data_IF_441781848634
#
_entry.id   IF_441781848634
#
_cell.length_a   1.000
_cell.length_b   1.000
_cell.length_c   1.000
_cell.angle_alpha   90.00
_cell.angle_beta   90.00
_cell.angle_gamma   90.00
#
_symmetry.space_group_name_H-M   'P 1'
#
loop_
_entity.id
_entity.type
_entity.pdbx_description
1 polymer ?
#
# COMPACT_ATOMS: atom_id res chain seq x y z
N UNK A 1 44.00 37.47 10.57
CA UNK A 1 43.04 36.55 11.13
C UNK A 1 43.06 35.38 10.45
N UNK A 2 44.00 34.49 10.89
CA UNK A 2 44.18 33.18 9.85
C UNK A 2 43.26 32.43 9.54
N UNK A 3 42.57 32.53 8.89
CA UNK A 3 40.98 31.22 8.68
C UNK A 3 41.73 29.65 8.45
N UNK A 4 41.66 29.72 9.83
CA UNK A 4 41.97 27.70 10.19
C UNK A 4 41.20 26.98 9.12
N UNK A 5 42.28 26.44 8.67
CA UNK A 5 41.59 25.00 8.04
C UNK A 5 41.49 24.36 9.20
N UNK A 6 40.34 23.32 8.84
CA UNK A 6 39.23 22.44 9.87
C UNK A 6 40.14 21.30 9.63
N UNK A 7 41.35 20.36 10.38
CA UNK A 7 41.47 19.21 10.52
C UNK A 7 40.78 18.15 10.98
N UNK A 8 39.66 18.28 11.66
CA UNK A 8 38.60 17.25 12.38
C UNK A 8 37.51 17.92 12.62
N UNK A 9 36.75 18.03 10.91
CA UNK A 9 35.26 19.09 11.26
C UNK A 9 34.21 18.53 11.43
N UNK A 10 34.38 16.92 11.78
CA UNK A 10 33.16 16.53 12.10
C UNK A 10 33.36 16.27 13.59
N UNK A 11 34.26 16.82 14.36
CA UNK A 11 34.03 17.10 16.18
C UNK A 11 33.90 18.47 16.25
N UNK A 12 34.42 19.39 15.46
CA UNK A 12 34.35 20.72 15.45
C UNK A 12 32.75 21.56 14.82
N UNK A 13 31.82 21.22 13.72
CA UNK A 13 31.29 21.33 13.25
C UNK A 13 29.85 21.47 14.00
N UNK A 14 29.49 19.82 14.24
CA UNK A 14 28.22 19.62 15.03
C UNK A 14 28.26 20.84 16.22
N UNK A 15 28.84 21.14 17.51
CA UNK A 15 29.35 22.05 18.30
C UNK A 15 28.80 23.97 17.80
N UNK A 16 29.46 23.95 16.42
CA UNK A 16 29.67 25.22 15.96
C UNK A 16 28.28 25.17 15.42
N UNK A 17 27.49 24.39 15.03
CA UNK A 17 26.39 24.74 14.30
C UNK A 17 25.30 24.92 15.75
N UNK A 18 26.11 24.18 16.68
CA UNK A 18 24.81 24.16 18.01
C UNK A 18 24.87 25.30 18.77
N UNK A 19 25.78 26.09 18.47
CA UNK A 19 26.07 27.24 19.27
C UNK A 19 25.46 28.78 18.33
N UNK A 20 25.47 28.45 16.52
CA UNK A 20 24.83 29.53 15.61
C UNK A 20 23.41 29.68 15.23
N UNK A 21 22.57 27.94 15.69
CA UNK A 21 21.50 27.74 15.61
C UNK A 21 20.87 27.08 17.20
N UNK A 22 21.22 27.72 17.98
CA UNK A 22 20.09 27.44 19.17
C UNK A 22 18.72 27.23 19.37
N UNK A 23 17.79 27.42 18.23
CA UNK A 23 16.51 27.03 18.17
C UNK A 23 16.34 26.12 17.39
N UNK A 24 17.18 25.32 16.44
CA UNK A 24 17.12 24.31 15.44
C UNK A 24 15.67 23.70 16.16
N UNK A 25 15.32 22.98 15.19
CA UNK A 25 13.74 22.04 15.52
C UNK A 25 14.37 20.75 14.67
N UNK A 26 14.29 19.50 15.48
CA UNK A 26 14.26 18.58 14.66
C UNK A 26 13.62 18.46 13.32
N UNK A 27 14.75 18.15 12.54
CA UNK A 27 15.03 17.86 10.82
C UNK A 27 15.76 19.36 9.93
N UNK A 28 15.62 19.99 10.47
CA UNK A 28 16.35 21.30 10.48
C UNK A 28 17.78 20.90 9.59
N UNK A 29 17.99 21.82 8.16
CA UNK A 29 19.51 21.18 7.87
C UNK A 29 20.25 22.32 7.71
N UNK A 30 21.62 22.22 7.40
CA UNK A 30 22.33 23.05 6.86
C UNK A 30 23.64 22.97 6.04
N UNK A 31 23.50 23.31 5.08
CA UNK A 31 25.02 22.80 4.12
C UNK A 31 26.06 23.67 4.99
N UNK A 32 27.01 23.81 4.99
CA UNK A 32 28.59 23.98 5.49
C UNK A 32 29.27 23.66 4.81
N UNK A 33 30.01 24.80 4.22
CA UNK A 33 30.85 24.77 3.68
C UNK A 33 32.11 25.51 4.00
N UNK A 34 33.34 24.35 4.08
CA UNK A 34 34.84 24.44 4.76
C UNK A 34 35.92 24.32 3.89
N UNK A 35 37.25 24.73 4.18
CA UNK A 35 38.62 24.24 3.90
C UNK A 35 39.04 23.02 4.94
N UNK A 36 39.03 22.34 4.62
CA UNK A 36 39.46 20.70 4.94
C UNK A 36 41.00 20.78 4.70
N UNK A 37 41.52 20.57 5.63
CA UNK A 37 43.32 20.02 5.84
C UNK A 37 43.59 18.60 5.99
N UNK A 38 44.11 18.02 5.07
CA UNK A 38 44.53 16.67 5.38
C UNK A 38 45.67 16.31 4.46
N UNK A 39 46.80 15.44 5.02
CA UNK A 39 47.80 15.06 4.20
C UNK A 39 48.52 16.54 3.35
N UNK A 40 49.13 17.21 4.11
CA UNK A 40 49.48 18.40 3.41
C UNK A 40 48.29 19.39 2.71
N UNK A 41 47.38 19.18 2.43
CA UNK A 41 46.48 19.58 1.37
C UNK A 41 45.38 20.30 1.90
N UNK A 42 44.74 21.08 1.12
CA UNK A 42 43.56 22.17 2.05
C UNK A 42 42.99 21.76 0.27
N UNK A 43 41.54 21.15 0.64
CA UNK A 43 40.42 21.54 -0.17
C UNK A 43 39.30 22.32 0.69
N UNK A 44 38.80 22.72 -0.51
CA UNK A 44 37.03 23.25 -0.32
C UNK A 44 36.28 22.11 0.09
N UNK A 45 35.30 21.68 0.99
CA UNK A 45 34.66 20.86 1.07
C UNK A 45 33.14 21.62 1.64
N UNK A 46 31.86 20.95 1.08
CA UNK A 46 30.32 21.56 1.76
C UNK A 46 29.59 20.02 1.79
N UNK A 47 29.54 20.00 3.52
CA UNK A 47 28.98 18.72 3.87
C UNK A 47 27.66 19.26 4.60
N UNK A 48 26.34 18.56 3.92
CA UNK A 48 24.84 18.55 4.95
C UNK A 48 24.77 18.41 6.79
N UNK A 49 24.66 18.68 7.18
CA UNK A 49 24.04 18.60 8.90
C UNK A 49 22.68 18.97 9.20
N UNK A 50 22.64 17.69 9.50
CA UNK A 50 20.94 17.89 9.97
C UNK A 50 20.45 17.80 11.87
N UNK A 51 19.76 18.58 11.83
CA UNK A 51 19.76 18.49 13.53
C UNK A 51 18.65 17.45 14.29
N UNK A 52 18.55 16.48 14.67
CA UNK A 52 18.16 15.44 15.01
C UNK A 52 17.10 15.47 16.40
N UNK A 53 16.82 17.22 16.93
CA UNK A 53 16.53 17.33 17.83
C UNK A 53 17.56 17.33 19.18
N UNK A 54 18.33 17.06 19.36
CA UNK A 54 19.78 17.02 20.25
C UNK A 54 21.15 18.19 19.88
N UNK A 55 21.62 16.94 18.76
CA UNK A 55 22.71 17.65 18.23
C UNK A 55 22.78 17.41 16.18
N UNK A 56 23.34 18.84 15.94
CA UNK A 56 23.72 18.74 14.38
C UNK A 56 24.34 17.22 14.02
N UNK A 57 23.96 16.49 12.94
CA UNK A 57 24.59 15.29 12.75
C UNK A 57 25.24 15.45 11.34
N UNK A 58 26.27 15.09 10.37
CA UNK A 58 26.78 14.98 9.52
C UNK A 58 25.59 14.70 8.87
N UNK A 59 25.20 14.40 7.48
CA UNK A 59 24.07 13.41 6.89
C UNK A 59 24.98 13.50 5.42
N UNK A 60 25.36 12.43 4.70
CA UNK A 60 25.99 12.32 3.52
C UNK A 60 25.10 12.36 2.33
N UNK A 61 23.19 12.32 2.39
CA UNK A 61 22.54 12.81 1.62
C UNK A 61 21.72 11.13 1.50
N UNK A 62 22.54 10.52 2.09
CA UNK A 62 21.87 9.39 1.83
C UNK A 62 21.08 8.50 2.94
N UNK A 63 19.74 7.97 1.77
CA UNK A 63 18.94 7.48 3.16
C UNK A 63 19.00 5.88 3.14
N UNK A 64 19.15 4.77 3.51
CA UNK A 64 18.70 3.61 3.63
C UNK A 64 17.21 3.21 3.38
N UNK A 65 16.92 2.49 2.26
CA UNK A 65 16.06 1.80 1.89
C UNK A 65 15.95 0.44 1.73
N UNK A 66 15.05 -0.13 2.28
CA UNK A 66 14.49 -1.75 2.37
C UNK A 66 13.83 -2.05 0.77
N UNK A 67 14.16 -2.65 -0.32
CA UNK A 67 13.47 -2.75 -1.20
C UNK A 67 13.50 -4.46 -1.88
N UNK A 68 12.59 -4.92 -2.49
CA UNK A 68 12.98 -6.23 -3.32
C UNK A 68 13.49 -6.39 -4.04
N UNK A 69 14.21 -7.37 -4.41
CA UNK A 69 15.59 -7.69 -5.43
C UNK A 69 15.57 -8.77 -6.02
N UNK A 70 15.62 -9.35 -7.17
CA UNK A 70 15.28 -11.03 -7.61
C UNK A 70 16.98 -10.72 -8.10
N UNK A 71 17.43 -12.02 -7.80
CA UNK A 71 18.91 -12.32 -8.58
C UNK A 71 18.67 -13.60 -9.93
N UNK A 72 18.89 -12.43 -11.28
CA UNK A 72 18.55 -13.02 -12.70
C UNK A 72 20.21 -13.10 -12.86
N UNK A 73 20.80 -14.52 -13.24
CA UNK A 73 21.86 -14.77 -14.41
C UNK A 73 23.13 -13.97 -13.32
N UNK A 74 22.79 -14.10 -11.82
CA UNK A 74 23.73 -14.07 -10.69
C UNK A 74 24.14 -12.31 -10.41
N UNK A 75 22.98 -11.90 -10.87
CA UNK A 75 22.62 -10.26 -10.46
C UNK A 75 21.74 -9.74 -9.99
N UNK A 76 21.59 -9.19 -8.99
CA UNK A 76 20.46 -8.60 -8.18
C UNK A 76 19.74 -7.59 -8.94
N UNK A 77 18.64 -7.60 -9.42
CA UNK A 77 17.58 -6.73 -10.06
C UNK A 77 16.80 -6.34 -9.02
N UNK A 78 16.51 -4.67 -8.98
CA UNK A 78 15.56 -4.31 -8.13
C UNK A 78 14.46 -4.65 -8.83
N UNK A 79 13.35 -5.12 -7.93
CA UNK A 79 12.13 -5.72 -8.23
C UNK A 79 10.88 -4.97 -7.69
N UNK A 80 9.84 -4.06 -7.93
CA UNK A 80 9.30 -3.07 -7.43
C UNK A 80 7.76 -4.34 -7.59
N UNK A 81 7.60 -5.43 -8.12
CA UNK A 81 6.36 -5.94 -8.09
C UNK A 81 6.38 -6.56 -6.69
N UNK A 82 4.97 -6.04 -6.70
CA UNK A 82 4.37 -6.80 -4.93
C UNK A 82 3.43 -7.92 -5.19
N UNK A 83 3.54 -9.48 -4.90
CA UNK A 83 2.90 -10.60 -4.62
C UNK A 83 2.09 -10.87 -3.39
N UNK A 84 0.62 -11.12 -3.69
CA UNK A 84 -0.18 -11.16 -2.04
C UNK A 84 -0.86 -12.18 -2.42
N UNK A 85 -1.23 -13.48 -1.59
CA UNK A 85 -1.58 -14.38 -1.85
C UNK A 85 -2.82 -14.49 -0.44
N UNK A 86 -4.51 -14.20 -0.98
CA UNK A 86 -4.94 -14.60 -0.12
C UNK A 86 -5.92 -16.23 0.65
N UNK A 87 -4.81 -16.88 0.82
CA UNK A 87 -5.78 -18.44 0.67
C UNK A 87 -7.12 -18.53 1.40
N UNK A 88 -7.99 -19.58 0.47
CA UNK A 88 -8.91 -19.65 1.20
C UNK A 88 -9.03 -20.10 2.50
N UNK A 89 -9.94 -20.03 3.35
CA UNK A 89 -10.60 -20.82 4.38
C UNK A 89 -10.59 -19.79 5.76
N UNK A 90 -11.45 -20.31 6.99
CA UNK A 90 -11.58 -19.63 7.89
C UNK A 90 -10.44 -19.65 8.20
N UNK A 91 -10.15 -18.18 8.84
CA UNK A 91 -9.40 -17.64 9.87
C UNK A 91 -8.12 -17.67 9.58
N UNK A 92 -7.76 -17.53 8.38
CA UNK A 92 -6.61 -17.37 7.44
C UNK A 92 -6.16 -16.09 7.44
N UNK A 93 -5.25 -15.39 8.69
CA UNK A 93 -5.27 -14.23 9.31
C UNK A 93 -4.87 -12.99 7.74
N UNK A 94 -4.01 -13.13 6.79
CA UNK A 94 -4.23 -12.25 5.82
C UNK A 94 -5.54 -12.08 4.65
N UNK A 95 -6.48 -13.22 4.57
CA UNK A 95 -7.24 -13.61 4.06
C UNK A 95 -8.19 -12.61 4.93
N UNK A 96 -8.44 -13.05 6.13
CA UNK A 96 -9.54 -12.58 6.96
C UNK A 96 -9.31 -10.46 7.03
N UNK A 97 -7.80 -10.31 6.96
CA UNK A 97 -7.75 -9.04 7.16
C UNK A 97 -7.93 -8.05 5.84
N UNK A 98 -7.92 -8.55 4.01
CA UNK A 98 -8.00 -8.22 3.22
C UNK A 98 -9.43 -8.36 2.79
N UNK A 99 -10.70 -9.27 3.58
CA UNK A 99 -11.83 -9.22 3.21
C UNK A 99 -12.60 -8.33 3.95
N UNK A 100 -11.98 -8.25 5.64
CA UNK A 100 -12.36 -7.38 6.36
C UNK A 100 -12.58 -5.79 5.91
N UNK A 101 -10.98 -5.65 5.06
CA UNK A 101 -10.68 -4.06 4.83
C UNK A 101 -12.21 -4.14 3.26
N UNK A 102 -12.42 -5.01 2.46
CA UNK A 102 -13.63 -5.07 1.21
C UNK A 102 -14.85 -4.54 2.35
N UNK A 103 -15.26 -5.31 2.94
CA UNK A 103 -16.43 -5.19 4.08
C UNK A 103 -16.41 -4.05 4.47
N UNK A 104 -15.56 -3.40 5.32
CA UNK A 104 -15.30 -1.81 5.55
C UNK A 104 -15.52 -0.86 4.19
N UNK A 105 -14.94 -1.11 3.14
CA UNK A 105 -14.94 -0.36 2.30
C UNK A 105 -16.48 -0.16 1.78
N UNK A 106 -17.02 -1.61 1.18
CA UNK A 106 -18.62 -1.23 1.14
C UNK A 106 -19.35 -0.86 1.74
N UNK A 107 -18.88 -0.94 3.08
CA UNK A 107 -19.83 -0.13 4.26
C UNK A 107 -19.72 1.62 4.17
N UNK A 108 -18.77 1.81 3.84
CA UNK A 108 -18.18 3.33 3.89
C UNK A 108 -18.58 3.64 2.72
N UNK A 109 -18.67 3.69 1.38
CA UNK A 109 -18.85 4.11 0.12
C UNK A 109 -20.00 3.72 -0.32
N UNK A 110 -21.20 2.36 0.19
CA UNK A 110 -22.29 1.56 -0.56
C UNK A 110 -23.11 1.74 0.43
N UNK A 111 -23.09 0.66 1.39
CA UNK A 111 -24.19 0.73 2.13
C UNK A 111 -24.53 2.28 3.28
N UNK A 112 -23.33 3.05 3.58
CA UNK A 112 -24.12 4.27 4.32
C UNK A 112 -24.58 5.48 3.50
N UNK A 113 -24.00 5.14 1.91
CA UNK A 113 -24.99 6.12 0.98
C UNK A 113 -26.44 5.80 0.80
N UNK A 114 -26.43 4.27 1.23
CA UNK A 114 -27.87 3.38 1.10
C UNK A 114 -28.72 4.21 2.02
N UNK A 115 -27.77 4.16 3.22
CA UNK A 115 -28.75 5.07 4.56
C UNK A 115 -28.69 4.02 5.69
N UNK A 116 -27.28 2.75 5.69
CA UNK A 116 -27.18 1.79 6.85
C UNK A 116 -26.19 2.84 8.17
N UNK A 117 -27.25 2.46 9.11
CA UNK A 117 -26.86 3.11 10.33
C UNK A 117 -25.74 2.00 11.42
N UNK A 118 -25.55 1.23 10.85
CA UNK A 118 -24.57 0.55 11.37
C UNK A 118 -23.74 -0.69 10.48
N UNK A 119 -22.34 -1.29 10.66
CA UNK A 119 -21.81 -2.11 9.84
C UNK A 119 -22.68 -3.45 9.69
N UNK A 120 -23.53 -3.89 10.94
CA UNK A 120 -23.97 -5.16 11.42
C UNK A 120 -25.78 -4.88 11.09
N UNK A 121 -26.11 -4.21 10.73
CA UNK A 121 -27.58 -3.85 10.87
C UNK A 121 -28.46 -4.60 9.80
N UNK A 122 -27.52 -5.48 8.66
CA UNK A 122 -27.39 -6.34 8.23
C UNK A 122 -28.92 -5.62 6.87
N UNK A 123 -29.24 -4.37 6.95
CA UNK A 123 -30.12 -4.17 6.09
C UNK A 123 -29.52 -4.22 3.95
N UNK A 124 -28.52 -3.69 3.96
CA UNK A 124 -28.12 -3.93 2.41
C UNK A 124 -27.21 -4.71 2.36
N UNK A 125 -25.88 -4.12 1.21
CA UNK A 125 -25.07 -5.36 1.14
C UNK A 125 -24.62 -6.43 2.17
N UNK A 126 -24.07 -5.53 3.43
CA UNK A 126 -23.26 -6.41 4.39
C UNK A 126 -24.17 -7.24 5.48
N UNK A 127 -23.85 -8.03 5.37
CA UNK A 127 -24.44 -9.07 6.51
C UNK A 127 -24.93 -8.52 7.56
N UNK A 128 -25.62 -8.94 8.44
CA UNK A 128 -25.75 -8.80 10.47
C UNK A 128 -25.00 -9.24 10.93
N UNK A 129 -24.19 -9.87 10.58
CA UNK A 129 -22.68 -10.26 10.88
C UNK A 129 -21.69 -9.27 10.77
N UNK A 130 -21.21 -8.13 10.11
CA UNK A 130 -20.72 -7.46 9.59
C UNK A 130 -19.02 -7.92 9.03
N UNK A 131 -19.36 -9.08 8.81
CA UNK A 131 -17.39 -9.90 7.88
C UNK A 131 -18.11 -10.59 7.27
N UNK A 132 -19.41 -10.37 6.10
CA UNK A 132 -19.93 -10.74 4.83
C UNK A 132 -20.36 -9.57 4.26
N UNK A 133 -20.09 -9.26 3.03
CA UNK A 133 -20.57 -8.48 2.12
C UNK A 133 -21.55 -9.20 0.52
N UNK A 134 -21.88 -8.91 0.24
CA UNK A 134 -22.67 -9.16 -1.37
C UNK A 134 -22.54 -8.17 -2.18
N UNK A 135 -22.27 -6.65 -2.01
CA UNK A 135 -21.98 -5.74 -3.35
C UNK A 135 -20.83 -6.64 -4.48
N UNK A 136 -19.73 -7.14 -3.78
CA UNK A 136 -18.81 -8.07 -4.64
C UNK A 136 -18.68 -9.48 -4.28
N UNK A 137 -18.88 -10.14 -2.80
CA UNK A 137 -18.91 -11.03 -2.26
C UNK A 137 -18.02 -11.50 -1.47
N UNK A 138 -16.93 -10.74 -1.28
CA UNK A 138 -16.01 -11.14 -0.15
C UNK A 138 -16.77 -11.31 1.80
N UNK A 139 -15.71 -12.29 2.06
CA UNK A 139 -16.33 -12.82 3.14
C UNK A 139 -14.82 -12.86 4.13
N UNK A 140 -15.06 -11.99 5.18
CA UNK A 140 -13.75 -12.45 6.00
C UNK A 140 -13.56 -13.90 7.04
N UNK A 141 -15.29 -13.66 7.33
CA UNK A 141 -15.46 -15.19 7.98
C UNK A 141 -14.95 -15.99 7.32
N UNK A 142 -15.76 -16.38 6.39
CA UNK A 142 -14.80 -17.63 5.19
C UNK A 142 -13.84 -17.90 4.49
N UNK A 143 -12.80 -15.95 4.36
CA UNK A 143 -11.87 -16.22 3.68
C UNK A 143 -11.60 -16.45 2.01
N UNK A 144 -12.91 -16.12 1.65
CA UNK A 144 -12.87 -16.12 0.19
C UNK A 144 -13.95 -15.00 -0.50
N UNK A 145 -13.95 -15.23 -2.14
CA UNK A 145 -15.09 -14.39 -2.47
C UNK A 145 -16.06 -15.65 -2.96
N UNK A 146 -17.47 -15.12 -2.45
CA UNK A 146 -18.46 -15.71 -2.64
C UNK A 146 -19.59 -15.20 -3.69
N UNK A 147 -19.54 -16.03 -5.21
CA UNK A 147 -20.06 -15.17 -5.97
C UNK A 147 -21.23 -15.59 -6.48
N UNK A 148 -22.34 -16.44 -5.51
CA UNK A 148 -23.12 -17.38 -5.77
C UNK A 148 -24.51 -16.40 -5.74
N UNK A 149 -25.11 -16.05 -7.00
CA UNK A 149 -25.87 -14.54 -6.97
C UNK A 149 -27.31 -14.94 -6.41
N UNK A 150 -28.11 -16.26 -6.00
CA UNK A 150 -28.93 -16.68 -4.96
C UNK A 150 -28.51 -15.86 -3.83
N UNK A 151 -27.36 -15.81 -3.38
CA UNK A 151 -26.86 -15.56 -1.79
C UNK A 151 -26.55 -13.96 -1.80
N UNK A 152 -26.25 -13.28 -2.99
CA UNK A 152 -26.56 -11.95 -3.13
C UNK A 152 -27.73 -11.51 -3.25
N UNK A 153 -28.67 -12.19 -4.16
CA UNK A 153 -30.15 -11.65 -4.14
C UNK A 153 -30.92 -11.79 -2.92
N UNK A 154 -30.71 -12.94 -1.60
CA UNK A 154 -31.30 -13.32 -0.36
C UNK A 154 -30.45 -12.22 0.37
N UNK A 155 -29.44 -11.51 0.03
CA UNK A 155 -29.22 -10.56 1.19
C UNK A 155 -29.63 -9.06 1.15
N UNK A 156 -29.36 -8.97 -0.61
CA UNK A 156 -29.52 -7.26 -1.21
C UNK A 156 -30.91 -7.50 -1.90
N UNK A 157 -32.32 -7.90 -2.58
CA UNK A 157 -32.58 -7.82 -3.85
C UNK A 157 -32.97 -6.73 -4.38
N UNK A 158 -33.11 -5.45 -3.76
CA UNK A 158 -33.37 -4.60 -4.45
C UNK A 158 -31.90 -3.99 -4.92
N UNK A 159 -30.58 -4.55 -4.47
CA UNK A 159 -29.39 -4.44 -5.62
C UNK A 159 -29.15 -4.97 -6.76
N UNK A 160 -30.19 -5.88 -7.00
CA UNK A 160 -30.16 -7.17 -7.94
C UNK A 160 -31.51 -7.15 -9.16
N UNK A 161 -32.58 -6.13 -8.59
CA UNK A 161 -33.85 -6.41 -9.72
C UNK A 161 -33.83 -6.39 -10.96
N UNK A 162 -34.15 -7.09 -11.69
CA UNK A 162 -34.11 -7.34 -12.91
C UNK A 162 -33.09 -8.12 -13.65
N UNK A 163 -32.16 -8.69 -12.86
CA UNK A 163 -30.72 -8.93 -13.26
C UNK A 163 -31.12 -10.52 -13.22
N UNK A 164 -30.02 -11.51 -14.07
CA UNK A 164 -30.19 -12.94 -14.39
C UNK A 164 -28.87 -13.34 -13.58
N UNK A 165 -28.93 -14.33 -13.03
CA UNK A 165 -27.71 -14.87 -12.35
C UNK A 165 -26.39 -14.42 -12.71
N UNK A 166 -26.38 -14.33 -14.20
CA UNK A 166 -25.14 -14.45 -15.09
C UNK A 166 -24.69 -13.07 -14.79
N UNK A 167 -25.34 -12.11 -14.93
CA UNK A 167 -25.17 -10.79 -14.74
C UNK A 167 -24.98 -10.34 -13.72
N UNK A 168 -25.61 -10.92 -12.49
CA UNK A 168 -24.95 -10.24 -10.87
C UNK A 168 -23.63 -11.16 -10.33
N UNK A 169 -23.47 -12.48 -10.80
CA UNK A 169 -22.08 -12.62 -11.17
C UNK A 169 -20.91 -12.32 -11.63
N UNK A 170 -21.50 -11.81 -12.83
CA UNK A 170 -20.08 -10.30 -14.04
C UNK A 170 -20.18 -9.40 -12.83
N UNK A 171 -21.35 -8.46 -12.46
CA UNK A 171 -21.61 -7.38 -12.00
C UNK A 171 -20.57 -7.91 -10.70
N UNK A 172 -20.66 -8.55 -9.92
CA UNK A 172 -19.77 -8.80 -8.41
C UNK A 172 -18.59 -8.89 -8.92
N UNK A 173 -18.24 -10.09 -9.75
CA UNK A 173 -16.50 -10.14 -10.62
C UNK A 173 -16.37 -8.35 -11.04
N UNK A 174 -16.72 -7.87 -11.77
CA UNK A 174 -16.81 -6.27 -11.79
C UNK A 174 -16.18 -5.47 -10.52
N UNK A 175 -17.22 -5.41 -9.75
CA UNK A 175 -17.03 -4.88 -8.10
C UNK A 175 -15.81 -5.13 -7.52
N UNK A 176 -15.25 -6.47 -7.57
CA UNK A 176 -14.68 -6.85 -6.89
C UNK A 176 -13.28 -6.19 -7.47
N UNK A 177 -13.17 -6.71 -8.63
CA UNK A 177 -11.60 -6.54 -9.05
C UNK A 177 -11.62 -5.04 -9.91
N UNK A 178 -12.64 -4.05 -10.03
CA UNK A 178 -12.48 -2.38 -10.48
C UNK A 178 -12.87 -1.31 -9.53
N UNK A 179 -13.31 -2.52 -8.25
CA UNK A 179 -13.97 -0.84 -7.39
C UNK A 179 -13.19 -1.39 -5.74
N UNK A 180 -13.63 -1.99 -5.64
CA UNK A 180 -13.62 -2.80 -3.91
C UNK A 180 -12.21 -2.62 -3.81
N UNK A 181 -11.56 -4.15 -4.51
CA UNK A 181 -10.16 -4.49 -4.41
C UNK A 181 -9.61 -3.36 -4.44
N UNK A 182 -9.16 -2.38 -5.46
CA UNK A 182 -8.24 -1.17 -5.81
C UNK A 182 -8.22 -0.31 -4.55
N UNK A 183 -9.58 -0.08 -4.12
CA UNK A 183 -9.93 1.05 -3.08
C UNK A 183 -9.30 0.68 -1.51
N UNK A 184 -9.22 -1.25 -1.42
CA UNK A 184 -8.49 -1.81 -0.29
C UNK A 184 -6.89 -1.85 -0.22
N UNK A 185 -6.69 -1.82 -1.85
CA UNK A 185 -5.74 -2.08 -2.19
C UNK A 185 -4.53 0.09 -1.66
N UNK A 186 -5.39 0.61 -2.21
CA UNK A 186 -5.38 2.17 -1.82
C UNK A 186 -4.98 2.44 -0.45
N UNK A 187 -5.98 2.10 0.72
CA UNK A 187 -6.00 1.74 2.05
C UNK A 187 -5.01 1.23 2.82
N UNK A 188 -4.44 0.02 2.31
CA UNK A 188 -3.25 -0.86 3.37
C UNK A 188 -2.31 -1.01 2.16
N UNK A 189 -1.91 -0.13 1.10
CA UNK A 189 -0.56 0.23 0.45
C UNK A 189 -0.56 1.82 0.33
N UNK A 190 -0.90 2.70 0.98
CA UNK A 190 -1.08 3.77 0.53
C UNK A 190 0.42 4.35 -0.14
N UNK A 191 1.46 3.62 0.21
CA UNK A 191 2.65 3.99 0.14
C UNK A 191 3.13 3.69 -1.07
N UNK A 192 2.33 2.34 -1.93
CA UNK A 192 2.89 2.08 -3.13
C UNK A 192 2.61 3.26 -4.31
N UNK A 193 4.11 3.31 -5.14
CA UNK A 193 4.12 4.35 -5.61
C UNK A 193 4.83 3.88 -6.52
N UNK A 194 4.56 4.58 -8.28
CA UNK A 194 5.45 4.46 -9.89
C UNK A 194 6.65 4.11 -9.22
N UNK A 195 7.49 3.65 -10.30
CA UNK A 195 8.66 3.50 -10.23
C UNK A 195 9.77 4.15 -11.86
N UNK A 196 10.00 5.24 -12.05
CA UNK A 196 10.75 5.63 -13.54
C UNK A 196 11.22 4.54 -14.10
N UNK A 197 10.66 4.31 -15.12
CA UNK A 197 11.23 3.44 -15.98
C UNK A 197 10.98 1.69 -16.10
N UNK A 198 10.28 1.26 -14.62
CA UNK A 198 9.48 -0.15 -14.17
C UNK A 198 8.19 -0.10 -14.15
N UNK A 199 7.32 -0.93 -14.85
CA UNK A 199 6.15 -1.24 -14.15
C UNK A 199 5.72 -1.97 -13.54
N UNK A 200 4.94 -1.20 -12.43
CA UNK A 200 4.76 -1.90 -10.65
C UNK A 200 3.36 -2.11 -10.84
N UNK A 201 4.04 -3.87 -10.93
CA UNK A 201 2.49 -4.90 -11.16
C UNK A 201 2.44 -5.15 -9.25
N UNK A 202 0.93 -4.92 -8.83
CA UNK A 202 0.13 -5.97 -7.77
C UNK A 202 -0.47 -6.79 -8.50
N UNK A 203 -0.12 -8.21 -7.99
CA UNK A 203 -0.48 -9.60 -8.44
C UNK A 203 -1.25 -10.27 -7.05
N UNK A 204 -2.25 -10.32 -7.37
CA UNK A 204 -3.63 -10.61 -6.29
C UNK A 204 -3.97 -12.30 -6.62
N UNK A 205 -3.81 -13.13 -5.60
CA UNK A 205 -4.21 -14.54 -5.74
C UNK A 205 -5.40 -14.60 -4.85
N UNK A 206 -6.29 -15.40 -4.89
CA UNK A 206 -7.30 -15.25 -4.32
C UNK A 206 -8.44 -16.58 -4.12
N UNK A 207 -9.09 -16.81 -3.16
CA UNK A 207 -10.12 -18.20 -3.39
C UNK A 207 -11.63 -17.43 -3.86
N UNK A 208 -12.45 -18.25 -4.83
CA UNK A 208 -13.99 -17.81 -4.99
C UNK A 208 -14.68 -19.31 -4.11
N UNK A 209 -15.30 -19.11 -4.14
CA UNK A 209 -16.83 -19.83 -4.32
C UNK A 209 -17.85 -19.63 -4.94
N UNK A 210 -18.07 -20.53 -5.86
CA UNK A 210 -19.35 -20.96 -6.72
C UNK A 210 -19.89 -21.87 -6.63
N UNK A 211 -20.41 -23.11 -5.76
CA UNK A 211 -20.56 -24.24 -5.55
C UNK A 211 -19.38 -25.01 -5.68
N UNK A 212 -18.37 -24.83 -6.05
CA UNK A 212 -16.58 -25.08 -5.75
C UNK A 212 -16.31 -24.50 -5.86
N UNK A 213 -14.82 -24.33 -4.96
CA UNK A 213 -14.05 -23.73 -4.73
C UNK A 213 -12.79 -23.55 -5.81
N UNK A 214 -12.56 -22.23 -6.19
CA UNK A 214 -11.11 -22.59 -7.63
C UNK A 214 -10.06 -20.89 -6.99
N UNK A 215 -9.56 -20.73 -7.63
CA UNK A 215 -8.12 -20.14 -7.16
C UNK A 215 -7.90 -18.80 -8.76
N UNK A 216 -8.34 -17.94 -8.05
CA UNK A 216 -7.82 -16.83 -9.54
C UNK A 216 -6.72 -15.49 -9.46
N UNK A 217 -6.17 -15.40 -10.08
CA UNK A 217 -5.32 -13.92 -10.01
C UNK A 217 -6.04 -12.88 -10.70
N UNK A 218 -5.88 -11.27 -10.17
CA UNK A 218 -6.16 -10.43 -10.52
C UNK A 218 -4.78 -9.49 -10.71
N UNK A 219 -4.45 -8.80 -11.34
CA UNK A 219 -3.46 -7.43 -11.50
C UNK A 219 -3.83 -6.31 -11.33
N UNK A 220 -3.02 -5.50 -11.13
CA UNK A 220 -2.85 -4.06 -10.67
C UNK A 220 -1.67 -3.53 -11.16
N UNK A 221 -1.61 -2.34 -11.82
CA UNK A 221 -0.41 -1.32 -12.27
C UNK A 221 -1.09 -0.27 -11.20
N UNK A 222 0.60 0.01 -10.26
CA UNK A 222 0.62 1.47 -9.54
C UNK A 222 0.86 2.27 -10.86
N UNK A 223 -0.15 3.51 -10.79
CA UNK A 223 -0.20 4.51 -11.63
C UNK A 223 0.36 5.85 -10.56
N UNK A 224 -0.27 6.22 -10.13
CA UNK A 224 0.70 7.14 -8.89
C UNK A 224 0.07 6.40 -7.30
N UNK A 225 0.85 7.40 -6.37
CA UNK A 225 0.70 6.71 -4.95
C UNK A 225 -0.75 6.30 -4.41
N UNK A 226 -0.66 5.22 -4.23
CA UNK A 226 -2.31 4.10 -3.92
C UNK A 226 -2.70 4.50 -4.76
N UNK A 227 -2.69 3.99 -6.07
CA UNK A 227 -3.67 4.31 -7.08
C UNK A 227 -3.17 3.12 -8.08
N UNK A 228 -4.31 2.27 -8.10
CA UNK A 228 -4.26 0.54 -8.81
C UNK A 228 -5.13 0.45 -10.14
N UNK A 229 -4.17 0.92 -11.06
CA UNK A 229 -5.31 0.26 -12.16
C UNK A 229 -5.22 -1.04 -12.64
N UNK A 230 -6.58 -1.96 -13.07
CA UNK A 230 -6.69 -3.04 -13.51
C UNK A 230 -6.32 -3.62 -14.58
N UNK A 231 -5.37 -4.45 -14.53
CA UNK A 231 -4.84 -5.21 -16.02
C UNK A 231 -5.91 -6.12 -16.57
N UNK A 232 -6.19 -7.13 -15.65
CA UNK A 232 -6.76 -8.73 -15.99
C UNK A 232 -6.95 -9.12 -14.69
N UNK A 233 -7.94 -10.16 -14.97
CA UNK A 233 -8.15 -11.42 -13.61
C UNK A 233 -7.99 -12.47 -14.75
N UNK A 234 -7.71 -13.59 -13.66
CA UNK A 234 -7.68 -15.26 -14.31
C UNK A 234 -9.53 -15.16 -14.94
N UNK A 235 -10.22 -15.06 -13.77
CA UNK A 235 -11.61 -15.69 -13.35
C UNK A 235 -12.50 -14.86 -15.07
N UNK A 236 -12.08 -14.43 -15.86
CA UNK A 236 -12.55 -13.99 -17.07
C UNK A 236 -12.00 -14.49 -18.16
N UNK A 237 -10.94 -15.73 -18.40
CA UNK A 237 -10.54 -16.09 -19.42
C UNK A 237 -11.32 -17.37 -19.16
N UNK A 238 -12.18 -17.66 -20.89
CA UNK A 238 -13.13 -19.19 -20.85
C UNK A 238 -12.09 -19.65 -21.00
#
# INVERSE_FOLDING_TARGET
>A
MKYFNLEKPDEYLPTYLKVNFPYAKAGDTKLVAYKYYASSKTSLVCDQYTFNGSLWQKTNGVTEESAQFVRTNGKWMYDPNVEITLPGGKGVEISTKYYQACVDWVYEHIDKPLGSTGLKDGNFYISKYGNNEYYCGTSAYQGNVDLRPAKAKEQYPAGYEGMTDEQIETLMMDRFCKEVLPGVLATLHADAAPVAGLEVVYTINFAVYNNATTNHTVRYKVTAPGTFEFIDCTWYEK
#
